data_IF_059744119814
#
_entry.id   IF_059744119814
#
_cell.length_a   1.000
_cell.length_b   1.000
_cell.length_c   1.000
_cell.angle_alpha   90.00
_cell.angle_beta   90.00
_cell.angle_gamma   90.00
#
_symmetry.space_group_name_H-M   'P 1'
#
loop_
_entity.id
_entity.type
_entity.pdbx_description
1 polymer ?
#
# COMPACT_ATOMS: atom_id res chain seq x y z
N UNK A 1 -20.16 -14.60 4.09
CA UNK A 1 -20.42 -13.17 4.11
C UNK A 1 -18.76 -13.00 4.04
N UNK A 2 -18.92 -11.42 3.47
CA UNK A 2 -17.83 -10.80 3.64
C UNK A 2 -17.75 -9.93 4.89
N UNK A 3 -16.89 -9.93 5.67
CA UNK A 3 -16.98 -9.19 7.29
C UNK A 3 -15.15 -8.08 6.82
N UNK A 4 -15.75 -6.65 7.47
CA UNK A 4 -14.46 -6.03 7.43
C UNK A 4 -13.55 -6.48 8.71
N UNK A 5 -11.86 -6.78 7.71
CA UNK A 5 -10.97 -7.41 8.44
C UNK A 5 -10.51 -7.02 10.02
N UNK A 6 -10.84 -5.42 10.11
CA UNK A 6 -10.69 -5.32 11.86
C UNK A 6 -12.18 -5.54 12.83
N UNK A 7 -12.86 -4.96 12.32
CA UNK A 7 -13.95 -5.02 13.60
C UNK A 7 -15.02 -6.40 13.10
N UNK A 8 -14.43 -6.92 12.12
CA UNK A 8 -16.27 -7.97 11.81
C UNK A 8 -17.09 -7.77 11.18
N UNK A 9 -17.19 -6.19 11.49
CA UNK A 9 -18.76 -5.81 10.94
C UNK A 9 -19.23 -6.67 9.52
N UNK A 10 -20.31 -6.83 9.74
CA UNK A 10 -20.57 -7.22 8.22
C UNK A 10 -21.74 -5.94 7.62
N UNK A 11 -22.51 -5.83 6.42
CA UNK A 11 -22.78 -4.60 5.75
C UNK A 11 -22.19 -4.19 4.47
N UNK A 12 -22.20 -2.57 4.84
CA UNK A 12 -21.23 -2.59 3.50
C UNK A 12 -19.81 -2.02 3.57
N UNK A 13 -19.33 -3.10 2.95
CA UNK A 13 -17.82 -3.18 2.91
C UNK A 13 -17.28 -2.89 1.00
N UNK A 14 -16.46 -2.34 1.54
CA UNK A 14 -15.42 -1.54 0.87
C UNK A 14 -14.19 -1.66 0.16
N UNK A 15 -13.83 -2.76 -1.07
CA UNK A 15 -12.65 -3.25 -1.28
C UNK A 15 -11.56 -2.55 -1.30
N UNK A 16 -10.11 -2.91 -0.59
CA UNK A 16 -9.24 -2.02 -0.61
C UNK A 16 -7.87 -3.58 -0.91
N UNK A 17 -7.53 -2.89 -2.51
CA UNK A 17 -6.66 -3.44 -2.93
C UNK A 17 -5.13 -3.19 -1.87
N UNK A 18 -4.31 -4.26 -1.15
CA UNK A 18 -3.15 -4.17 -0.70
C UNK A 18 -2.38 -3.34 -1.77
N UNK A 19 -1.33 -2.26 -1.84
CA UNK A 19 -0.38 -1.70 -2.37
C UNK A 19 1.15 -2.69 -2.62
N UNK A 20 1.04 -3.63 -1.48
CA UNK A 20 2.62 -4.66 -1.95
C UNK A 20 2.49 -5.70 -2.04
N UNK A 21 0.81 -6.36 -2.56
CA UNK A 21 0.48 -7.73 -2.52
C UNK A 21 -0.79 -7.76 -3.28
N UNK A 22 -0.98 -8.73 -3.92
CA UNK A 22 -1.73 -9.60 -5.00
C UNK A 22 -3.23 -9.69 -4.10
N UNK A 23 -3.72 -8.66 -3.20
CA UNK A 23 -4.83 -9.67 -2.25
C UNK A 23 -5.44 -8.20 -2.12
N UNK A 24 -6.98 -8.42 -2.00
CA UNK A 24 -7.93 -7.49 -1.81
C UNK A 24 -8.72 -7.83 -0.08
N UNK A 25 -8.70 -6.88 0.48
CA UNK A 25 -9.30 -6.95 1.56
C UNK A 25 -10.15 -6.07 1.56
N UNK A 26 -11.32 -6.63 2.31
CA UNK A 26 -12.66 -5.99 3.28
C UNK A 26 -12.90 -4.98 3.80
N UNK A 27 -13.13 -4.05 4.27
CA UNK A 27 -13.34 -2.67 5.37
C UNK A 27 -14.78 -1.98 5.03
N UNK A 28 -14.72 -1.92 6.76
CA UNK A 28 -16.30 -0.76 6.57
C UNK A 28 -15.56 0.96 6.47
N UNK A 29 -16.21 1.41 6.23
CA UNK A 29 -15.91 2.92 5.59
C UNK A 29 -14.88 3.43 6.39
N UNK A 30 -15.09 3.30 8.42
CA UNK A 30 -13.88 3.64 9.42
C UNK A 30 -12.72 3.06 8.77
N UNK A 31 -12.91 1.49 8.98
CA UNK A 31 -11.33 0.94 8.58
C UNK A 31 -10.88 1.35 7.19
N UNK A 32 -11.83 1.44 6.35
CA UNK A 32 -11.43 1.76 4.54
C UNK A 32 -10.38 3.51 5.14
N UNK A 33 -10.58 4.04 5.42
CA UNK A 33 -10.11 5.36 5.53
C UNK A 33 -8.64 5.30 6.29
N UNK A 34 -8.85 4.71 7.49
CA UNK A 34 -7.41 4.49 8.41
C UNK A 34 -6.74 3.63 7.68
N UNK A 35 -6.82 2.57 7.07
CA UNK A 35 -5.78 1.46 6.13
C UNK A 35 -5.54 2.32 4.78
N UNK A 36 -6.22 2.93 4.08
CA UNK A 36 -5.65 3.77 3.16
C UNK A 36 -4.51 4.42 3.43
N UNK A 37 -4.67 5.55 4.44
CA UNK A 37 -4.10 6.56 5.11
C UNK A 37 -3.02 5.70 5.03
N UNK A 38 -2.43 4.48 6.05
CA UNK A 38 -1.93 3.57 6.14
C UNK A 38 -0.98 3.36 5.06
N UNK A 39 -1.24 2.79 4.28
CA UNK A 39 -1.18 2.70 3.33
C UNK A 39 0.10 3.04 2.21
N UNK A 40 -0.51 4.47 2.24
CA UNK A 40 0.28 5.69 1.68
C UNK A 40 1.11 6.18 2.53
N UNK A 41 1.21 5.90 3.78
CA UNK A 41 2.48 5.94 4.21
C UNK A 41 3.40 5.11 4.55
N UNK A 42 3.19 3.73 4.29
CA UNK A 42 3.74 2.66 4.00
C UNK A 42 4.48 2.74 3.04
N UNK A 43 3.94 3.35 1.59
CA UNK A 43 4.22 3.80 0.25
C UNK A 43 5.26 4.47 0.49
N UNK A 44 5.49 5.62 0.95
CA UNK A 44 5.86 6.52 1.14
C UNK A 44 7.70 5.80 2.14
N UNK A 45 7.23 6.01 3.25
CA UNK A 45 8.26 4.97 3.75
C UNK A 45 9.07 4.13 3.11
N UNK A 46 8.92 3.22 2.25
CA UNK A 46 9.07 2.12 1.09
C UNK A 46 10.38 2.83 0.63
N UNK A 47 9.82 3.66 -0.35
CA UNK A 47 10.43 4.49 -1.42
C UNK A 47 11.38 5.80 -0.53
N UNK A 48 11.27 6.01 0.29
CA UNK A 48 12.25 6.98 1.26
C UNK A 48 13.53 5.90 1.76
N UNK A 49 13.18 4.89 2.38
CA UNK A 49 14.39 4.18 2.67
C UNK A 49 15.02 3.53 1.82
N UNK A 50 14.38 2.43 0.66
CA UNK A 50 15.80 3.12 -0.58
C UNK A 50 15.83 3.99 -1.15
N UNK A 51 15.72 5.13 -1.30
CA UNK A 51 16.31 6.57 -1.63
C UNK A 51 17.92 6.53 -0.48
N UNK A 52 17.48 6.55 0.62
CA UNK A 52 18.41 6.46 1.82
C UNK A 52 19.52 5.37 1.23
N UNK A 53 19.12 4.08 1.21
CA UNK A 53 19.60 3.06 1.42
C UNK A 53 19.70 2.40 -0.19
N UNK A 54 20.16 2.92 -1.69
CA UNK A 54 19.99 2.39 -2.47
C UNK A 54 20.96 1.24 -2.98
N UNK A 55 21.65 0.89 -3.17
CA UNK A 55 22.55 -0.34 -2.66
C UNK A 55 21.59 -1.60 -2.54
N UNK A 56 20.41 -1.23 -1.24
CA UNK A 56 19.55 -2.24 -0.84
C UNK A 56 18.69 -2.55 -1.81
N UNK A 57 18.48 -2.14 -2.83
CA UNK A 57 17.97 -2.25 -4.24
C UNK A 57 18.27 -3.87 -5.05
N UNK A 58 19.24 -3.74 -5.02
CA UNK A 58 20.18 -5.11 -5.66
C UNK A 58 19.59 -6.20 -5.16
N UNK A 59 19.09 -6.38 -3.77
CA UNK A 59 18.44 -7.43 -2.94
C UNK A 59 17.12 -7.31 -3.08
N UNK A 60 16.30 -6.27 -3.82
CA UNK A 60 14.90 -6.46 -3.93
C UNK A 60 14.58 -7.65 -4.96
N UNK A 61 13.66 -8.26 -4.79
CA UNK A 61 13.17 -9.09 -6.20
C UNK A 61 12.36 -8.22 -7.10
N UNK A 62 12.26 -8.97 -8.71
CA UNK A 62 12.10 -8.29 -9.55
C UNK A 62 10.41 -7.69 -9.00
N UNK A 63 9.57 -8.20 -8.45
CA UNK A 63 8.49 -7.34 -8.54
C UNK A 63 8.42 -6.23 -7.63
N UNK A 64 9.30 -6.41 -6.29
CA UNK A 64 9.18 -4.95 -5.50
C UNK A 64 10.22 -4.03 -5.72
N UNK A 65 11.19 -4.15 -7.03
CA UNK A 65 11.80 -3.51 -7.92
C UNK A 65 10.99 -2.93 -9.20
N UNK A 66 9.96 -3.32 -9.72
CA UNK A 66 9.10 -2.34 -10.27
C UNK A 66 7.56 -1.64 -9.26
N UNK A 67 7.70 -2.14 -8.28
CA UNK A 67 6.73 -1.51 -6.96
C UNK A 67 7.55 -0.26 -6.66
N UNK A 68 8.55 -0.33 -6.45
CA UNK A 68 9.55 0.90 -6.43
C UNK A 68 9.75 1.44 -6.99
N UNK A 69 9.95 1.33 -8.45
CA UNK A 69 10.26 2.29 -9.90
C UNK A 69 8.24 3.13 -10.28
N UNK A 70 7.83 2.26 -9.85
CA UNK A 70 6.32 2.73 -10.21
C UNK A 70 6.01 4.06 -9.10
N UNK A 71 5.94 3.35 -8.04
CA UNK A 71 6.27 4.13 -6.74
C UNK A 71 6.61 5.82 -6.68
N UNK A 72 7.95 5.39 -6.69
CA UNK A 72 9.04 6.59 -6.75
C UNK A 72 8.57 7.50 -7.91
N UNK A 73 8.36 6.74 -9.05
CA UNK A 73 7.79 7.48 -10.49
C UNK A 73 6.26 8.64 -9.68
N UNK A 74 5.58 8.29 -8.89
CA UNK A 74 4.03 8.89 -8.29
C UNK A 74 5.19 9.74 -7.73
N UNK A 75 5.80 9.64 -6.71
CA UNK A 75 6.25 10.28 -5.59
C UNK A 75 6.93 11.97 -6.51
N UNK A 76 7.36 11.43 -7.18
CA UNK A 76 8.45 12.60 -8.27
C UNK A 76 7.05 13.17 -8.62
N UNK A 77 5.65 12.98 -9.21
CA UNK A 77 5.09 13.66 -9.65
C UNK A 77 3.64 14.54 -8.90
N UNK A 78 4.46 14.38 -7.42
CA UNK A 78 3.18 14.94 -6.39
C UNK A 78 3.04 14.30 -5.21
N UNK A 79 2.92 12.72 -5.75
CA UNK A 79 2.00 11.62 -4.84
C UNK A 79 1.77 10.62 -5.60
N UNK A 80 0.80 9.49 -4.93
CA UNK A 80 -0.08 9.00 -5.13
C UNK A 80 -1.65 10.22 -5.31
N UNK A 81 -2.41 9.64 -6.05
CA UNK A 81 -3.85 10.83 -6.02
C UNK A 81 -4.95 10.34 -4.95
#
# INVERSE_FOLDING_TARGET
MKKCLYCQAAGDLIPLKEWNRDRTIYYCSKHYDQVLKFQEKEQREFVDYFRQHPKLLEFLSSKSLELYARLEKEYKKGGPA
#
